data_IF_039049418675
#
_entry.id   IF_039049418675
#
_cell.length_a   1.000
_cell.length_b   1.000
_cell.length_c   1.000
_cell.angle_alpha   90.00
_cell.angle_beta   90.00
_cell.angle_gamma   90.00
#
_symmetry.space_group_name_H-M   'P 1'
#
loop_
_entity.id
_entity.type
_entity.pdbx_description
1 polymer ?
#
# COMPACT_ATOMS: atom_id res chain seq x y z
N UNK A 1 3.46 -30.03 42.91
CA UNK A 1 3.82 -30.32 43.93
C UNK A 1 4.72 -31.48 44.53
N UNK A 2 5.79 -30.82 45.24
CA UNK A 2 7.01 -32.02 45.62
C UNK A 2 6.50 -31.94 47.49
N UNK A 3 6.06 -33.17 47.72
CA UNK A 3 6.47 -34.03 49.24
C UNK A 3 7.50 -34.40 49.64
N UNK A 4 8.13 -33.83 50.66
CA UNK A 4 9.34 -34.81 50.95
C UNK A 4 9.49 -34.66 52.46
N UNK A 5 9.61 -35.55 52.60
CA UNK A 5 9.98 -36.17 54.49
C UNK A 5 11.28 -36.00 54.64
N UNK A 6 11.22 -35.01 56.06
CA UNK A 6 12.36 -34.25 56.51
C UNK A 6 12.32 -34.18 57.89
N UNK A 7 13.28 -34.63 58.41
CA UNK A 7 13.35 -34.51 60.17
C UNK A 7 13.36 -33.32 61.29
N UNK A 8 12.62 -33.45 61.65
CA UNK A 8 12.85 -32.14 62.72
C UNK A 8 14.28 -31.74 62.83
N UNK A 9 14.67 -30.17 62.81
CA UNK A 9 15.85 -29.46 62.92
C UNK A 9 16.63 -29.56 61.57
N UNK A 10 16.28 -30.32 60.23
CA UNK A 10 17.30 -30.24 59.05
C UNK A 10 16.83 -28.84 58.52
N UNK A 11 18.20 -28.64 57.38
CA UNK A 11 18.22 -27.55 56.81
C UNK A 11 17.03 -27.82 55.61
N UNK A 12 16.39 -26.79 55.49
CA UNK A 12 15.59 -26.15 54.11
C UNK A 12 16.10 -25.25 53.13
N UNK A 13 15.99 -25.89 52.22
CA UNK A 13 16.71 -24.90 50.79
C UNK A 13 15.06 -24.76 49.91
N UNK A 14 14.01 -23.77 49.88
CA UNK A 14 13.50 -23.54 48.94
C UNK A 14 13.92 -23.38 47.60
N UNK A 15 12.42 -24.59 46.87
CA UNK A 15 12.88 -24.58 45.52
C UNK A 15 13.05 -23.44 45.04
N UNK A 16 13.66 -23.82 43.66
CA UNK A 16 13.32 -22.72 42.45
C UNK A 16 12.15 -23.34 41.63
N UNK A 17 10.96 -22.15 41.38
CA UNK A 17 9.27 -22.28 41.27
C UNK A 17 9.77 -21.00 39.52
N UNK A 18 9.05 -22.08 38.32
CA UNK A 18 8.92 -21.25 37.45
C UNK A 18 7.02 -21.18 37.11
N UNK A 19 6.92 -20.73 36.20
CA UNK A 19 5.23 -20.00 35.62
C UNK A 19 5.46 -19.32 34.64
N UNK A 20 4.87 -20.34 33.16
CA UNK A 20 4.82 -19.47 32.56
C UNK A 20 4.18 -17.84 32.39
N UNK A 21 4.68 -16.94 31.77
CA UNK A 21 3.57 -15.45 31.52
C UNK A 21 3.63 -15.09 32.95
N UNK A 22 4.26 -15.43 34.25
CA UNK A 22 4.34 -15.10 35.30
C UNK A 22 6.00 -14.86 35.93
N UNK A 23 6.40 -13.94 36.75
CA UNK A 23 7.25 -13.95 37.77
C UNK A 23 7.07 -14.33 38.90
N UNK A 24 7.78 -15.21 39.60
CA UNK A 24 7.79 -15.44 41.29
C UNK A 24 8.28 -14.04 42.05
N UNK A 25 7.20 -13.76 42.46
CA UNK A 25 7.19 -12.88 43.89
C UNK A 25 7.30 -13.40 44.98
N UNK A 26 8.14 -14.24 45.31
CA UNK A 26 8.22 -15.32 46.52
C UNK A 26 7.13 -15.99 47.11
N UNK A 27 7.73 -16.24 48.20
CA UNK A 27 6.21 -17.47 49.39
C UNK A 27 5.53 -16.70 50.47
N UNK A 28 4.28 -16.73 50.24
CA UNK A 28 3.44 -16.40 50.98
C UNK A 28 3.59 -15.99 52.26
N UNK A 29 4.70 -17.19 52.72
CA UNK A 29 5.01 -16.87 53.93
C UNK A 29 6.86 -17.21 54.46
N UNK A 30 7.47 -16.46 55.06
CA UNK A 30 8.79 -17.15 55.09
C UNK A 30 9.16 -18.72 55.45
N UNK A 31 9.99 -18.86 54.44
CA UNK A 31 10.30 -20.31 54.80
C UNK A 31 11.91 -20.25 55.65
N UNK A 32 11.51 -21.33 56.49
CA UNK A 32 12.52 -21.17 57.66
C UNK A 32 13.56 -21.71 57.41
N UNK A 33 14.85 -21.42 57.83
CA UNK A 33 16.21 -21.99 57.38
C UNK A 33 16.12 -23.68 57.65
N UNK A 34 15.30 -24.10 58.85
CA UNK A 34 15.00 -25.56 59.16
C UNK A 34 14.18 -26.37 59.41
N UNK A 35 13.84 -27.63 59.36
CA UNK A 35 12.21 -27.85 59.43
C UNK A 35 11.59 -27.84 60.66
N UNK A 36 10.47 -27.17 60.81
CA UNK A 36 9.57 -26.98 62.27
C UNK A 36 8.83 -28.30 62.41
N UNK A 37 8.58 -28.53 63.81
CA UNK A 37 8.07 -29.43 64.40
C UNK A 37 6.57 -30.01 64.08
N UNK A 38 6.29 -29.38 62.78
CA UNK A 38 4.78 -29.64 62.13
C UNK A 38 4.87 -29.43 60.67
N UNK A 39 3.72 -30.15 60.23
CA UNK A 39 3.72 -30.36 58.32
C UNK A 39 3.41 -28.91 58.45
N UNK A 40 4.24 -28.21 57.45
CA UNK A 40 4.02 -26.72 56.55
C UNK A 40 4.03 -26.79 55.37
N UNK A 41 3.06 -26.35 54.69
CA UNK A 41 2.85 -25.96 53.38
C UNK A 41 2.99 -24.15 53.33
N UNK A 42 4.42 -24.24 52.02
CA UNK A 42 4.41 -23.11 51.13
C UNK A 42 3.63 -22.49 49.84
N UNK A 43 3.16 -21.66 49.67
CA UNK A 43 2.20 -21.11 48.57
C UNK A 43 3.25 -20.10 47.78
N UNK A 44 3.27 -20.32 46.64
CA UNK A 44 4.27 -19.27 45.48
C UNK A 44 3.15 -18.16 45.59
N UNK A 45 3.63 -16.70 45.78
CA UNK A 45 3.32 -15.65 45.05
C UNK A 45 3.46 -15.53 43.65
N UNK A 46 2.37 -15.26 43.02
CA UNK A 46 2.83 -14.53 40.96
C UNK A 46 2.60 -13.72 40.63
N UNK A 47 3.64 -12.79 40.03
CA UNK A 47 2.94 -11.48 39.04
C UNK A 47 2.51 -11.63 37.51
N UNK A 48 1.75 -11.39 37.16
CA UNK A 48 1.06 -11.61 35.71
C UNK A 48 2.42 -11.09 34.91
N UNK A 49 3.20 -10.85 33.86
CA UNK A 49 3.71 -10.33 33.10
C UNK A 49 2.86 -9.69 32.14
N UNK A 50 3.21 -8.88 31.65
CA UNK A 50 3.08 -8.29 30.58
C UNK A 50 3.53 -8.37 29.14
N UNK A 51 3.20 -8.81 27.96
CA UNK A 51 3.82 -8.94 26.82
C UNK A 51 3.27 -8.22 25.87
N UNK A 52 4.26 -7.65 24.20
CA UNK A 52 4.12 -6.53 23.66
C UNK A 52 3.22 -7.32 22.25
N UNK A 53 2.34 -7.26 21.47
CA UNK A 53 2.35 -7.34 19.82
C UNK A 53 2.90 -5.75 19.35
N UNK A 54 3.43 -5.93 18.63
CA UNK A 54 3.93 -5.24 17.80
C UNK A 54 3.66 -4.91 15.81
N UNK A 55 3.10 -4.15 15.67
CA UNK A 55 2.87 -3.75 14.20
C UNK A 55 3.39 -3.34 13.20
N UNK A 56 4.34 -3.83 12.33
CA UNK A 56 5.03 -3.30 11.53
C UNK A 56 4.50 -3.46 10.38
N UNK A 57 3.79 -2.16 9.92
CA UNK A 57 3.17 -2.06 8.11
C UNK A 57 3.45 -2.08 7.04
N UNK A 58 5.08 -1.96 7.11
CA UNK A 58 5.86 -2.00 5.99
C UNK A 58 5.59 -0.95 5.18
N UNK A 59 5.20 -0.02 5.41
CA UNK A 59 5.04 1.81 4.93
C UNK A 59 3.56 1.63 4.70
N UNK A 60 2.36 0.90 5.48
CA UNK A 60 1.18 1.49 5.23
C UNK A 60 0.94 2.57 7.34
N UNK A 61 -0.23 3.31 7.26
CA UNK A 61 -0.32 3.91 8.16
C UNK A 61 -0.29 2.78 9.28
N UNK A 62 0.45 4.12 10.45
CA UNK A 62 0.73 3.45 11.54
C UNK A 62 -0.39 2.59 12.57
N UNK A 63 0.24 1.40 13.16
CA UNK A 63 -0.81 0.87 14.01
C UNK A 63 -0.15 0.83 15.19
N UNK A 64 -0.80 1.34 16.61
CA UNK A 64 -0.25 0.97 18.05
C UNK A 64 0.00 -0.74 18.28
N UNK A 65 0.95 -1.05 18.62
CA UNK A 65 1.83 -2.12 19.43
C UNK A 65 0.34 -2.22 20.14
N UNK A 66 -0.07 -3.36 21.19
CA UNK A 66 -1.07 -4.18 21.76
C UNK A 66 0.06 -4.53 22.82
N UNK A 67 -0.09 -3.96 24.39
CA UNK A 67 1.01 -4.65 25.48
C UNK A 67 -0.26 -4.61 26.15
N UNK A 68 -0.10 -5.58 27.20
CA UNK A 68 -1.27 -6.24 28.13
C UNK A 68 -0.71 -7.49 29.21
N UNK A 69 -1.33 -8.42 29.49
CA UNK A 69 -1.25 -8.65 30.79
C UNK A 69 -1.28 -10.68 29.52
N UNK A 70 -0.20 -11.06 30.53
CA UNK A 70 -0.26 -12.82 29.65
C UNK A 70 -1.57 -13.27 30.27
N UNK A 71 -1.97 -13.96 28.90
CA UNK A 71 -3.00 -14.48 28.94
C UNK A 71 -4.57 -13.99 28.58
N UNK A 72 -4.71 -12.78 28.61
CA UNK A 72 -5.73 -11.81 28.03
C UNK A 72 -5.87 -12.07 26.44
N UNK A 73 -7.27 -11.60 26.58
CA UNK A 73 -7.97 -11.85 25.14
C UNK A 73 -7.67 -10.35 24.19
N UNK A 74 -6.80 -10.87 23.04
CA UNK A 74 -6.12 -10.00 22.01
C UNK A 74 -7.45 -9.58 20.61
N UNK A 75 -7.51 -8.47 20.97
CA UNK A 75 -8.41 -7.56 19.93
C UNK A 75 -8.02 -7.10 18.55
N UNK A 76 -7.92 -7.60 17.58
CA UNK A 76 -6.89 -7.39 16.22
C UNK A 76 -7.45 -5.89 16.01
N UNK A 77 -6.66 -4.84 15.49
CA UNK A 77 -6.66 -4.15 15.28
C UNK A 77 -7.36 -3.94 13.85
N UNK A 78 -7.48 -2.72 13.39
CA UNK A 78 -8.36 -2.62 11.87
C UNK A 78 -7.37 -3.15 11.02
N UNK A 79 -7.31 -2.87 9.84
CA UNK A 79 -6.74 -3.57 9.06
C UNK A 79 -6.02 -2.57 8.05
N UNK A 80 -4.09 -2.39 8.16
CA UNK A 80 -3.64 -1.08 7.90
C UNK A 80 -4.33 -1.20 6.25
N UNK A 81 -3.69 0.58 5.68
CA UNK A 81 -3.78 1.06 4.43
C UNK A 81 -2.32 1.24 4.06
N UNK A 82 -2.08 1.54 2.74
CA UNK A 82 -1.52 1.44 2.03
C UNK A 82 -1.70 2.29 0.72
N UNK A 83 -0.90 3.60 -0.08
CA UNK A 83 -1.05 3.99 -1.48
C UNK A 83 -1.23 3.18 -2.17
N UNK A 84 -1.70 2.79 -3.44
CA UNK A 84 -1.32 1.77 -4.64
C UNK A 84 -1.35 0.26 -4.21
N UNK A 85 -1.55 -0.12 -2.76
CA UNK A 85 -1.60 -1.44 -2.38
C UNK A 85 -2.91 -1.62 -1.55
N UNK A 86 -2.89 -3.14 -1.91
CA UNK A 86 -3.93 -4.18 -1.01
C UNK A 86 -3.62 -4.92 -0.02
N UNK A 87 -3.96 -4.96 1.17
CA UNK A 87 -3.54 -5.43 2.27
C UNK A 87 -3.75 -7.12 2.21
N UNK A 88 -3.44 -7.59 2.11
CA UNK A 88 -2.69 -8.97 1.73
C UNK A 88 -2.55 -10.39 3.33
N UNK A 89 -2.69 -9.38 4.32
CA UNK A 89 -2.70 -10.09 5.81
C UNK A 89 -1.34 -9.42 6.08
N UNK A 90 -1.22 -10.45 7.49
CA UNK A 90 0.34 -10.47 8.33
C UNK A 90 0.87 -11.84 7.89
N UNK A 91 2.09 -11.29 8.44
CA UNK A 91 3.28 -12.77 7.94
C UNK A 91 3.11 -13.83 9.02
N UNK A 92 2.08 -13.44 10.15
CA UNK A 92 1.67 -14.48 11.01
C UNK A 92 0.60 -14.36 11.87
N UNK A 93 0.05 -15.15 12.53
CA UNK A 93 -1.53 -15.20 13.04
C UNK A 93 -1.26 -14.38 14.36
N UNK A 94 -2.83 -13.15 14.34
CA UNK A 94 -2.41 -12.71 15.67
C UNK A 94 -3.10 -13.42 16.78
N UNK A 95 -2.30 -13.51 18.12
CA UNK A 95 -2.85 -14.75 19.02
C UNK A 95 -4.15 -14.21 19.82
N UNK A 96 -5.22 -15.31 19.50
CA UNK A 96 -6.40 -14.97 20.74
C UNK A 96 -6.37 -14.41 21.68
N UNK A 97 -5.27 -14.79 22.39
CA UNK A 97 -4.73 -14.61 23.47
C UNK A 97 -3.16 -14.07 23.94
N UNK A 98 -3.03 -13.08 24.77
CA UNK A 98 -1.66 -12.41 24.59
C UNK A 98 -0.55 -13.63 25.38
N UNK A 99 0.57 -14.12 24.40
CA UNK A 99 2.06 -14.78 24.79
C UNK A 99 2.73 -14.61 25.82
N UNK A 100 3.16 -15.25 26.28
CA UNK A 100 4.67 -15.70 27.06
C UNK A 100 5.41 -14.97 26.38
N UNK A 101 5.52 -14.16 25.39
CA UNK A 101 6.32 -13.65 24.77
C UNK A 101 6.18 -12.21 23.81
N UNK A 102 7.17 -11.06 23.58
CA UNK A 102 7.01 -10.22 22.56
C UNK A 102 6.63 -10.44 21.19
N UNK A 103 5.92 -10.41 20.62
CA UNK A 103 6.21 -10.73 19.05
C UNK A 103 6.11 -9.43 18.21
N UNK A 104 6.35 -9.51 17.01
CA UNK A 104 6.19 -8.47 15.56
C UNK A 104 5.20 -9.10 14.55
N UNK A 105 4.42 -8.81 14.11
CA UNK A 105 3.93 -9.20 12.73
C UNK A 105 4.04 -8.09 11.71
N UNK A 106 4.33 -8.59 10.62
CA UNK A 106 4.93 -8.07 9.21
C UNK A 106 3.69 -7.44 7.99
N UNK A 107 3.20 -6.79 8.03
CA UNK A 107 2.28 -6.45 6.94
C UNK A 107 2.75 -7.04 5.76
N UNK A 108 1.44 -7.62 4.91
CA UNK A 108 1.93 -8.27 3.42
C UNK A 108 1.50 -7.14 2.82
N UNK A 109 1.34 -6.98 1.41
CA UNK A 109 1.01 -6.05 0.63
C UNK A 109 0.97 -6.82 -1.00
N UNK A 110 -0.19 -6.89 -1.51
CA UNK A 110 -0.14 -6.94 -3.15
C UNK A 110 -0.12 -5.14 -3.49
N UNK A 111 0.50 -5.14 -4.76
CA UNK A 111 0.78 -3.86 -5.86
C UNK A 111 -0.33 -4.10 -6.27
N UNK A 112 -1.53 -3.06 -6.61
CA UNK A 112 -2.15 -2.71 -7.21
C UNK A 112 -2.26 -2.31 -8.70
N UNK A 113 -2.67 -3.11 -9.54
CA UNK A 113 -2.55 -2.65 -11.01
C UNK A 113 -4.15 -1.30 -11.39
N UNK A 114 -3.27 -0.27 -12.00
CA UNK A 114 -4.52 0.95 -12.81
C UNK A 114 -3.61 1.22 -13.95
N UNK A 115 -5.09 1.31 -14.87
CA UNK A 115 -5.45 1.57 -16.67
C UNK A 115 -4.78 3.12 -16.92
N UNK A 116 -3.52 3.03 -17.64
CA UNK A 116 -3.10 3.84 -18.54
C UNK A 116 -4.04 3.92 -19.80
N UNK A 117 -5.03 4.98 -20.25
CA UNK A 117 -5.94 4.79 -21.45
C UNK A 117 -5.17 6.14 -22.71
N UNK A 118 -4.94 6.13 -23.63
CA UNK A 118 -5.38 7.12 -25.08
C UNK A 118 -5.91 7.15 -25.27
N UNK A 119 -6.24 8.42 -25.52
CA UNK A 119 -7.61 8.46 -26.47
C UNK A 119 -7.45 9.30 -27.44
N UNK A 120 -8.01 9.64 -28.62
CA UNK A 120 -7.54 9.93 -29.95
C UNK A 120 -8.49 11.06 -29.61
N UNK A 121 -9.79 11.38 -29.11
CA UNK A 121 -10.94 12.19 -29.00
C UNK A 121 -11.91 11.78 -27.69
N UNK A 122 -12.79 11.53 -27.27
CA UNK A 122 -14.13 11.32 -26.58
C UNK A 122 -14.20 10.09 -26.67
N UNK A 123 -14.43 9.61 -28.44
CA UNK A 123 -15.01 8.48 -28.47
C UNK A 123 -13.95 7.35 -28.76
N UNK A 124 -12.67 7.60 -29.55
CA UNK A 124 -11.81 6.95 -29.85
C UNK A 124 -10.62 6.42 -28.80
N UNK A 125 -10.25 5.52 -28.15
CA UNK A 125 -9.14 5.00 -27.52
C UNK A 125 -8.59 4.20 -28.71
N UNK A 126 -7.05 4.46 -28.41
CA UNK A 126 -6.06 4.54 -28.94
C UNK A 126 -5.17 2.88 -28.73
N UNK A 127 -5.15 3.32 -27.14
CA UNK A 127 -4.26 2.10 -26.33
C UNK A 127 -5.16 1.78 -25.22
N UNK A 128 -4.88 1.48 -24.12
CA UNK A 128 -5.48 1.09 -22.93
C UNK A 128 -4.90 -0.17 -21.99
N UNK A 129 -4.03 -0.12 -21.52
CA UNK A 129 -3.29 -0.89 -20.63
C UNK A 129 -3.04 -0.72 -19.28
N UNK A 130 -2.56 -2.15 -18.32
CA UNK A 130 -2.34 -1.78 -17.14
C UNK A 130 -1.18 -2.00 -16.54
N UNK A 131 -0.64 -1.51 -15.37
CA UNK A 131 0.46 -1.25 -14.75
C UNK A 131 0.46 -0.92 -13.50
N UNK A 132 1.14 -1.47 -12.81
CA UNK A 132 1.37 -1.82 -11.75
C UNK A 132 1.56 -0.27 -10.86
N UNK A 133 0.79 -0.07 -9.76
CA UNK A 133 1.10 1.71 -9.08
C UNK A 133 2.94 1.90 -8.68
N UNK A 134 3.17 2.90 -9.35
CA UNK A 134 4.38 3.51 -9.30
C UNK A 134 5.22 3.09 -10.46
N UNK A 135 4.62 1.93 -11.35
CA UNK A 135 5.24 1.59 -13.17
C UNK A 135 6.20 3.49 -13.59
N UNK A 136 7.43 3.07 -13.74
CA UNK A 136 7.70 4.65 -14.52
C UNK A 136 7.76 4.68 -15.37
N UNK A 137 7.06 5.22 -16.44
CA UNK A 137 6.81 5.10 -17.80
C UNK A 137 8.27 5.06 -18.87
N UNK A 138 8.73 4.46 -19.52
CA UNK A 138 9.52 4.51 -21.09
C UNK A 138 9.08 5.12 -22.23
N UNK A 139 9.70 5.79 -22.95
CA UNK A 139 9.24 5.93 -24.18
C UNK A 139 8.25 5.11 -25.26
N UNK A 140 8.84 4.25 -25.57
CA UNK A 140 8.34 3.17 -25.96
C UNK A 140 7.17 2.31 -25.44
N UNK A 141 6.84 2.96 -24.11
CA UNK A 141 5.28 2.67 -23.67
C UNK A 141 4.66 3.14 -23.78
N UNK A 142 5.00 4.73 -24.33
CA UNK A 142 3.84 5.24 -24.79
C UNK A 142 3.35 5.57 -26.12
N UNK A 143 2.05 5.63 -26.26
CA UNK A 143 0.75 5.91 -27.56
C UNK A 143 2.10 6.86 -28.51
N UNK A 144 2.24 6.06 -29.59
CA UNK A 144 2.87 6.72 -30.95
C UNK A 144 1.68 7.99 -30.68
N UNK A 145 2.47 9.31 -31.51
CA UNK A 145 1.53 10.73 -31.73
C UNK A 145 0.28 10.25 -32.93
N UNK A 146 -0.30 10.42 -32.40
CA UNK A 146 -1.89 9.70 -33.53
C UNK A 146 -2.08 11.13 -34.72
N UNK A 147 -2.76 10.32 -35.90
CA UNK A 147 -2.85 11.04 -37.15
C UNK A 147 -3.85 11.72 -37.46
N UNK A 148 -4.14 12.53 -38.04
CA UNK A 148 -5.76 12.74 -37.88
C UNK A 148 -6.08 14.11 -39.12
N UNK A 149 -6.41 13.39 -40.02
CA UNK A 149 -6.47 14.87 -41.88
C UNK A 149 -6.80 15.74 -41.35
N UNK A 150 -5.94 16.79 -41.69
CA UNK A 150 -6.30 18.26 -41.60
C UNK A 150 -6.18 18.96 -40.27
N UNK A 151 -5.43 18.14 -39.08
CA UNK A 151 -5.22 18.81 -38.41
C UNK A 151 -3.72 18.26 -37.51
N UNK A 152 -2.66 19.09 -36.81
CA UNK A 152 -2.32 19.00 -36.22
C UNK A 152 -1.51 18.29 -35.14
N UNK A 153 -1.27 17.55 -34.83
CA UNK A 153 -1.06 16.96 -33.14
C UNK A 153 -0.27 18.13 -32.48
N UNK A 154 -0.90 18.09 -31.00
CA UNK A 154 0.20 19.25 -30.18
C UNK A 154 0.23 18.75 -28.75
N UNK A 155 0.02 17.05 -28.41
CA UNK A 155 0.59 16.64 -27.17
C UNK A 155 -0.79 16.54 -26.89
N UNK A 156 -1.19 15.78 -25.43
CA UNK A 156 -1.73 14.87 -24.13
C UNK A 156 -2.03 16.07 -23.34
N UNK A 157 -3.62 15.94 -22.94
CA UNK A 157 -3.98 16.48 -21.99
C UNK A 157 -4.92 15.92 -21.38
N UNK A 158 -4.88 15.68 -19.80
CA UNK A 158 -3.81 15.92 -19.01
C UNK A 158 -2.44 15.46 -19.83
N UNK A 159 -1.58 15.97 -18.84
CA UNK A 159 -0.08 15.60 -19.45
C UNK A 159 0.40 14.12 -18.75
N UNK A 160 0.83 13.37 -19.31
CA UNK A 160 1.63 12.14 -18.95
C UNK A 160 1.97 12.10 -17.42
N UNK A 161 2.08 11.27 -16.61
CA UNK A 161 2.39 11.34 -14.83
C UNK A 161 3.85 10.90 -15.44
N UNK A 162 4.87 11.07 -15.04
CA UNK A 162 6.23 10.38 -14.98
C UNK A 162 5.77 8.84 -14.48
N UNK A 163 5.31 8.17 -13.19
CA UNK A 163 4.83 7.05 -13.14
C UNK A 163 3.36 6.68 -13.01
N UNK A 164 2.82 5.52 -12.81
CA UNK A 164 1.21 5.18 -12.80
C UNK A 164 1.29 5.98 -11.41
N UNK A 165 -0.11 6.85 -11.46
CA UNK A 165 -0.78 6.70 -10.00
C UNK A 165 -1.93 5.75 -9.30
N UNK A 166 -2.21 6.11 -8.24
CA UNK A 166 -3.16 4.95 -7.72
C UNK A 166 -4.42 4.70 -7.98
N UNK A 167 -5.02 5.62 -9.24
CA UNK A 167 -6.22 5.53 -9.84
C UNK A 167 -5.41 4.97 -11.46
N UNK A 168 -6.89 4.89 -12.34
CA UNK A 168 -7.05 5.08 -13.31
C UNK A 168 -6.70 5.90 -14.45
N UNK A 169 -6.06 6.42 -15.02
CA UNK A 169 -5.36 7.19 -15.78
C UNK A 169 -6.01 7.47 -17.26
N UNK A 170 -6.87 8.83 -17.63
CA UNK A 170 -7.24 8.99 -19.26
C UNK A 170 -5.74 10.50 -19.39
N UNK A 171 -5.35 10.03 -21.09
CA UNK A 171 -5.32 11.30 -21.42
C UNK A 171 -5.87 11.66 -22.62
N UNK A 172 -5.87 12.11 -23.46
CA UNK A 172 -6.48 12.58 -24.64
C UNK A 172 -5.64 13.76 -25.81
N UNK A 173 -5.58 13.31 -26.98
CA UNK A 173 -5.10 13.89 -27.94
C UNK A 173 -5.58 15.86 -27.77
N UNK A 174 -4.86 16.58 -28.35
CA UNK A 174 -4.90 17.37 -28.35
C UNK A 174 -4.48 17.97 -29.75
N UNK A 175 -5.73 18.83 -30.22
CA UNK A 175 -5.28 19.13 -31.67
C UNK A 175 -5.11 20.46 -32.40
N UNK A 176 -4.46 21.31 -33.33
CA UNK A 176 -5.08 22.14 -33.58
C UNK A 176 -5.06 22.08 -35.52
N UNK A 177 -5.73 22.96 -36.12
CA UNK A 177 -6.64 22.79 -37.34
C UNK A 177 -5.34 23.17 -38.02
N UNK A 178 -5.49 22.54 -39.59
CA UNK A 178 -4.08 22.93 -40.24
C UNK A 178 -4.87 23.97 -41.12
N UNK A 179 -3.77 24.82 -41.93
CA UNK A 179 -4.51 26.01 -42.51
C UNK A 179 -3.45 25.07 -44.04
N UNK A 180 -3.95 25.65 -45.56
CA UNK A 180 -4.06 25.26 -46.87
C UNK A 180 -4.41 26.10 -47.54
N UNK A 181 -3.18 26.41 -48.54
CA UNK A 181 -3.19 27.46 -49.21
C UNK A 181 -3.57 26.51 -51.06
N UNK A 182 -4.42 27.67 -51.20
CA UNK A 182 -5.61 27.78 -52.24
C UNK A 182 -5.19 28.58 -53.46
N UNK A 183 -4.33 28.34 -54.55
CA UNK A 183 -3.62 29.21 -55.46
C UNK A 183 -4.58 29.08 -57.06
N UNK A 184 -4.76 30.24 -57.29
CA UNK A 184 -5.59 29.94 -58.62
C UNK A 184 -4.70 30.64 -60.22
N UNK A 185 -4.55 29.94 -61.41
CA UNK A 185 -3.74 30.66 -62.17
C UNK A 185 -4.29 30.37 -63.36
N UNK A 186 -3.79 31.46 -64.43
CA UNK A 186 -4.34 31.27 -65.35
C UNK A 186 -3.67 30.48 -66.56
N UNK A 187 -4.82 30.06 -67.58
CA UNK A 187 -4.54 28.74 -68.24
C UNK A 187 -3.86 28.50 -69.20
N UNK A 188 -3.35 30.34 -69.93
CA UNK A 188 -2.37 30.57 -71.07
C UNK A 188 -0.88 30.80 -70.62
N UNK A 189 -0.79 31.70 -69.16
CA UNK A 189 0.92 31.83 -68.64
C UNK A 189 0.95 31.35 -68.03
N UNK A 190 0.01 30.51 -67.32
CA UNK A 190 0.49 30.00 -65.61
C UNK A 190 0.98 30.98 -65.03
N UNK A 191 0.42 32.48 -65.25
CA UNK A 191 0.42 33.54 -63.68
C UNK A 191 -0.81 32.99 -62.49
N UNK A 192 0.20 33.23 -61.25
CA UNK A 192 -0.66 33.15 -60.26
C UNK A 192 -2.16 34.20 -60.47
N UNK A 193 -3.05 34.32 -60.18
CA UNK A 193 -3.81 35.29 -60.19
C UNK A 193 -4.50 35.46 -58.85
N UNK A 194 -4.84 34.52 -57.75
CA UNK A 194 -5.21 34.70 -56.29
C UNK A 194 -4.57 33.49 -55.72
N UNK A 195 -4.30 33.66 -54.21
CA UNK A 195 -3.56 32.60 -53.55
C UNK A 195 -4.64 33.28 -52.17
N UNK A 196 -5.16 32.09 -51.24
CA UNK A 196 -5.84 32.29 -49.59
C UNK A 196 -5.71 31.12 -49.09
N UNK A 197 -4.99 31.62 -48.11
CA UNK A 197 -4.85 30.54 -47.21
C UNK A 197 -6.31 30.04 -46.03
N UNK A 198 -6.69 28.71 -46.26
CA UNK A 198 -7.80 28.71 -45.69
C UNK A 198 -7.55 27.21 -44.23
N UNK A 199 -8.59 27.18 -43.47
CA UNK A 199 -8.20 26.17 -42.87
C UNK A 199 -9.16 24.51 -43.08
N UNK A 200 -8.74 24.17 -42.50
CA UNK A 200 -9.30 22.41 -43.24
C UNK A 200 -10.61 22.59 -43.00
N UNK A 201 -11.73 21.79 -44.05
CA UNK A 201 -12.81 22.37 -43.66
C UNK A 201 -13.88 23.63 -43.78
N UNK A 202 -12.93 24.57 -43.83
CA UNK A 202 -13.75 25.63 -44.52
C UNK A 202 -14.55 25.48 -45.70
N UNK A 203 -15.59 26.45 -45.67
CA UNK A 203 -16.23 26.26 -46.95
C UNK A 203 -16.01 26.73 -47.71
N UNK A 204 -15.28 26.51 -49.30
CA UNK A 204 -14.96 27.49 -49.90
C UNK A 204 -15.90 28.20 -50.64
N UNK A 205 -17.17 27.99 -50.84
CA UNK A 205 -18.02 29.13 -51.79
C UNK A 205 -18.04 30.36 -50.96
N UNK A 206 -17.80 30.51 -49.79
CA UNK A 206 -17.55 32.34 -49.09
C UNK A 206 -16.08 32.51 -49.61
N UNK A 207 -15.21 32.20 -50.10
CA UNK A 207 -14.24 32.44 -50.07
C UNK A 207 -13.62 32.54 -51.30
N UNK A 208 -14.48 32.06 -52.76
CA UNK A 208 -14.12 31.83 -54.16
C UNK A 208 -14.90 33.43 -54.56
N UNK A 209 -16.38 33.86 -53.76
CA UNK A 209 -16.97 34.64 -54.31
C UNK A 209 -16.67 36.74 -53.94
N UNK A 210 -15.61 36.50 -52.73
CA UNK A 210 -14.73 37.76 -52.88
C UNK A 210 -13.66 37.97 -53.78
#
# INVERSE_FOLDING_TARGET
>A
ISREMVDYGSAITAPTVAKEGYTFGGWEADVPSTMPAKDTTFTAKWTVNQYTITFNTDGGNKIAPITQDFGTAVESPADPTREGYTFAGWDGTIPATMPAKDSTLKAQWDINQYTLTFKKNDEEVISSEKYDYGHVFHENEMAQDPDSVGYSFMGWSPELPTKMPAEDFTTTAQWTINSYKISFYGDLDNKLFHEVTVEYGSDLEDIINE
#
